data_IF_726857718954
#
_entry.id   IF_726857718954
#
_cell.length_a   1.000
_cell.length_b   1.000
_cell.length_c   1.000
_cell.angle_alpha   90.00
_cell.angle_beta   90.00
_cell.angle_gamma   90.00
#
_symmetry.space_group_name_H-M   'P 1'
#
loop_
_entity.id
_entity.type
_entity.pdbx_description
1 polymer ?
#
# COMPACT_ATOMS: atom_id res chain seq x y z
N UNK A 1 -8.38 2.21 -18.55
CA UNK A 1 -7.54 2.78 -17.29
C UNK A 1 -6.92 3.83 -17.92
N UNK A 2 -7.05 4.81 -17.34
CA UNK A 2 -5.35 6.10 -17.74
C UNK A 2 -4.58 5.54 -16.98
N UNK A 3 -3.02 5.16 -17.32
CA UNK A 3 -1.99 4.25 -16.75
C UNK A 3 -1.77 5.39 -16.04
N UNK A 4 -1.92 5.88 -14.79
CA UNK A 4 -1.70 7.02 -14.06
C UNK A 4 -0.28 7.50 -13.46
N UNK A 5 0.26 5.48 -13.17
CA UNK A 5 1.47 5.59 -12.90
C UNK A 5 2.65 6.16 -14.20
N UNK A 6 2.34 5.81 -14.70
CA UNK A 6 3.33 6.18 -16.12
C UNK A 6 3.06 7.63 -16.32
N UNK A 7 2.12 8.44 -16.52
CA UNK A 7 1.41 9.41 -17.12
C UNK A 7 2.23 10.32 -15.39
N UNK A 8 2.52 9.92 -14.17
CA UNK A 8 2.74 10.71 -13.63
C UNK A 8 4.24 11.21 -13.32
N UNK A 9 4.88 10.04 -13.38
CA UNK A 9 6.42 9.64 -14.45
C UNK A 9 6.94 10.55 -15.33
N UNK A 10 5.53 10.62 -16.61
CA UNK A 10 6.41 10.81 -18.23
C UNK A 10 6.23 12.77 -17.20
N UNK A 11 4.94 13.37 -16.76
CA UNK A 11 5.35 14.53 -16.73
C UNK A 11 6.35 14.88 -15.67
N UNK A 12 7.18 14.63 -14.61
CA UNK A 12 8.16 14.92 -13.64
C UNK A 12 9.62 14.72 -15.02
N UNK A 13 9.78 13.90 -15.75
CA UNK A 13 10.60 13.83 -16.76
C UNK A 13 10.41 14.83 -17.82
N UNK A 14 9.55 15.52 -18.08
CA UNK A 14 9.32 16.55 -18.87
C UNK A 14 9.22 17.94 -18.48
N UNK A 15 9.21 17.91 -17.23
CA UNK A 15 9.89 19.28 -16.14
C UNK A 15 10.96 18.85 -15.71
N UNK A 16 11.98 17.82 -15.31
CA UNK A 16 12.87 18.15 -15.16
C UNK A 16 13.66 16.70 -15.99
N UNK A 17 14.06 17.00 -16.94
CA UNK A 17 14.65 16.15 -17.63
C UNK A 17 16.60 15.68 -17.60
N UNK A 18 17.17 16.08 -16.53
CA UNK A 18 18.24 16.07 -15.76
C UNK A 18 18.20 15.09 -14.53
N UNK A 19 17.00 14.40 -14.18
CA UNK A 19 17.06 13.53 -13.26
C UNK A 19 16.84 12.12 -13.98
N UNK A 20 17.52 11.15 -12.78
CA UNK A 20 16.98 9.66 -13.48
C UNK A 20 15.44 9.20 -14.39
N UNK A 21 16.20 8.39 -14.87
CA UNK A 21 14.61 8.26 -15.83
C UNK A 21 13.46 7.02 -14.28
N UNK A 22 12.37 7.06 -14.14
CA UNK A 22 11.61 6.06 -13.38
C UNK A 22 11.08 4.63 -14.69
N UNK A 23 11.50 3.63 -14.30
CA UNK A 23 10.73 2.21 -14.74
C UNK A 23 9.40 2.00 -13.85
N UNK A 24 8.31 1.90 -14.55
CA UNK A 24 7.34 1.19 -13.50
C UNK A 24 6.98 0.17 -13.75
N UNK A 25 6.53 -0.78 -12.85
CA UNK A 25 6.54 -2.19 -13.16
C UNK A 25 5.10 -2.62 -12.94
N UNK A 26 4.03 -2.87 -12.96
CA UNK A 26 2.89 -3.47 -12.44
C UNK A 26 2.98 -4.68 -12.41
N UNK A 27 3.07 -5.52 -11.10
CA UNK A 27 2.45 -6.66 -10.78
C UNK A 27 1.00 -7.04 -10.87
N UNK A 28 0.95 -7.53 -11.56
CA UNK A 28 -0.44 -8.46 -11.40
C UNK A 28 -1.16 -9.39 -11.55
N UNK A 29 -2.36 -9.43 -12.00
CA UNK A 29 -3.09 -10.84 -12.75
C UNK A 29 -3.50 -10.90 -14.17
N UNK A 30 -3.52 -12.06 -14.97
CA UNK A 30 -4.07 -11.86 -16.38
C UNK A 30 -5.79 -11.75 -15.93
N UNK A 31 -6.35 -10.71 -15.70
CA UNK A 31 -7.82 -10.36 -15.87
C UNK A 31 -8.49 -10.49 -16.68
N UNK A 32 -9.68 -12.07 -16.97
CA UNK A 32 -10.46 -12.42 -17.72
C UNK A 32 -11.17 -10.60 -17.97
N UNK A 33 -11.95 -11.00 -19.38
CA UNK A 33 -12.54 -9.96 -19.67
C UNK A 33 -14.23 -9.75 -18.48
N UNK A 34 -13.81 -9.34 -17.13
CA UNK A 34 -14.50 -9.15 -16.29
C UNK A 34 -14.81 -7.54 -15.98
N UNK A 35 -16.07 -7.18 -15.53
CA UNK A 35 -15.96 -6.05 -15.08
C UNK A 35 -15.16 -5.37 -13.90
N UNK A 36 -14.38 -6.36 -13.36
CA UNK A 36 -14.23 -5.74 -12.03
C UNK A 36 -12.55 -5.35 -12.55
N UNK A 37 -12.21 -4.62 -11.90
CA UNK A 37 -10.60 -3.95 -11.78
C UNK A 37 -9.35 -4.61 -10.79
N UNK A 38 -9.46 -6.13 -10.33
CA UNK A 38 -9.12 -6.45 -9.37
C UNK A 38 -9.36 -7.93 -9.39
N UNK A 39 -8.41 -8.70 -9.25
CA UNK A 39 -8.31 -10.37 -8.96
C UNK A 39 -8.69 -10.79 -7.81
N UNK A 40 -9.85 -12.08 -7.21
CA UNK A 40 -9.83 -12.47 -6.00
C UNK A 40 -8.57 -12.62 -5.34
N UNK A 41 -7.51 -13.44 -6.00
CA UNK A 41 -6.21 -13.92 -6.13
C UNK A 41 -5.44 -12.84 -5.02
N UNK A 42 -5.76 -11.62 -4.91
CA UNK A 42 -5.24 -10.60 -4.28
C UNK A 42 -5.19 -10.72 -2.92
N UNK A 43 -6.66 -11.20 -2.44
CA UNK A 43 -6.71 -12.11 -0.89
C UNK A 43 -5.38 -12.74 -0.38
N UNK A 44 -5.13 -13.56 -1.31
CA UNK A 44 -3.88 -14.22 -0.68
C UNK A 44 -2.51 -13.70 -0.71
N UNK A 45 -2.71 -13.36 -2.01
CA UNK A 45 -0.68 -12.44 -2.00
C UNK A 45 -0.82 -11.38 -1.55
N UNK A 46 -1.78 -10.38 -1.29
CA UNK A 46 -1.72 -9.20 -0.23
C UNK A 46 -1.45 -9.34 1.44
N UNK A 47 -1.74 -10.48 1.80
CA UNK A 47 -2.05 -10.32 3.65
C UNK A 47 -1.00 -11.27 4.41
N UNK A 48 -0.66 -10.90 5.26
CA UNK A 48 0.32 -12.20 5.75
C UNK A 48 -0.26 -13.06 6.38
N UNK A 49 0.94 -14.06 6.26
CA UNK A 49 0.53 -15.23 7.21
C UNK A 49 0.31 -15.35 8.78
N UNK A 50 -1.07 -15.79 8.66
CA UNK A 50 -1.58 -15.87 10.44
C UNK A 50 -1.33 -17.44 10.60
N UNK A 51 -1.80 -17.61 11.95
CA UNK A 51 -2.30 -19.02 12.41
C UNK A 51 -3.59 -19.06 12.74
N UNK A 52 -4.03 -17.45 13.03
CA UNK A 52 -5.91 -17.11 13.17
C UNK A 52 -5.93 -16.48 12.10
N UNK A 53 -7.37 -16.19 11.43
CA UNK A 53 -7.62 -15.28 10.24
C UNK A 53 -9.09 -14.85 11.11
N UNK A 54 -9.77 -13.93 11.45
CA UNK A 54 -10.66 -13.50 11.52
C UNK A 54 -11.30 -12.83 9.82
N UNK A 55 -12.50 -13.39 9.18
CA UNK A 55 -12.70 -12.51 7.99
C UNK A 55 -13.79 -11.55 8.37
N UNK A 56 -13.24 -10.68 7.03
CA UNK A 56 -13.51 -9.05 7.35
C UNK A 56 -15.26 -9.45 7.10
N UNK A 57 -16.17 -8.51 7.73
CA UNK A 57 -17.48 -8.10 7.43
C UNK A 57 -17.59 -7.53 5.82
N UNK A 58 -18.70 -8.27 5.16
CA UNK A 58 -18.83 -7.67 4.01
C UNK A 58 -19.75 -6.34 4.75
N UNK A 59 -20.17 -5.37 3.45
CA UNK A 59 -21.31 -4.18 3.45
C UNK A 59 -22.24 -5.06 4.39
N UNK A 60 -22.91 -6.21 3.87
CA UNK A 60 -24.42 -6.77 4.33
C UNK A 60 -24.30 -7.32 5.75
N UNK A 61 -22.72 -7.14 6.36
CA UNK A 61 -22.30 -7.73 7.60
C UNK A 61 -22.15 -9.01 7.97
N UNK A 62 -22.15 -9.98 6.71
CA UNK A 62 -21.49 -11.35 6.75
C UNK A 62 -20.05 -11.28 6.42
N UNK A 63 -19.15 -12.73 7.22
CA UNK A 63 -18.19 -12.62 7.26
C UNK A 63 -17.70 -12.85 5.23
N UNK A 64 -16.84 -12.58 5.12
CA UNK A 64 -16.04 -12.77 3.24
C UNK A 64 -14.75 -13.44 3.63
N UNK A 65 -15.09 -14.96 3.91
CA UNK A 65 -13.95 -15.35 4.20
C UNK A 65 -13.18 -15.95 2.41
N UNK A 66 -11.73 -15.59 2.42
CA UNK A 66 -11.24 -15.74 1.14
C UNK A 66 -10.31 -16.40 1.52
N UNK A 67 -8.95 -16.78 0.13
CA UNK A 67 -7.81 -16.90 0.71
C UNK A 67 -6.94 -16.24 1.53
N UNK A 68 -6.02 -16.13 2.18
CA UNK A 68 -4.76 -15.13 2.79
C UNK A 68 -3.54 -16.09 3.38
N UNK A 69 -2.89 -15.18 3.67
CA UNK A 69 -1.80 -15.76 4.10
C UNK A 69 -0.26 -15.66 3.28
N UNK A 70 -0.46 -15.70 1.36
CA UNK A 70 0.52 -15.50 0.72
C UNK A 70 1.29 -14.26 0.78
N UNK A 71 1.22 -13.23 1.48
CA UNK A 71 2.62 -12.37 1.59
C UNK A 71 4.10 -12.53 1.14
N UNK A 72 4.23 -13.22 1.91
CA UNK A 72 5.86 -13.88 1.92
C UNK A 72 6.11 -14.45 0.92
N UNK A 73 5.25 -15.18 0.28
CA UNK A 73 5.64 -16.04 -1.07
C UNK A 73 5.62 -14.69 -2.10
N UNK A 74 4.46 -14.11 -2.49
CA UNK A 74 3.91 -13.11 -2.87
C UNK A 74 5.51 -12.24 -2.87
N UNK A 75 5.81 -11.36 -2.05
CA UNK A 75 7.54 -10.63 -2.20
C UNK A 75 8.44 -11.41 -2.74
N UNK A 76 8.33 -12.64 -2.29
CA UNK A 76 9.57 -13.76 -2.80
C UNK A 76 9.46 -13.89 -3.98
N UNK A 77 8.77 -13.51 -4.97
CA UNK A 77 8.34 -13.74 -6.41
C UNK A 77 8.78 -12.80 -7.05
N UNK A 78 8.63 -11.77 -6.32
CA UNK A 78 8.74 -10.30 -6.40
C UNK A 78 10.28 -9.87 -6.48
N UNK A 79 10.92 -10.03 -5.23
CA UNK A 79 12.57 -10.16 -5.07
C UNK A 79 13.63 -11.31 -5.96
N UNK A 80 13.16 -12.12 -5.89
CA UNK A 80 13.64 -13.47 -6.52
C UNK A 80 13.52 -13.70 -8.02
N UNK A 81 12.55 -13.26 -8.58
CA UNK A 81 12.01 -13.77 -10.05
C UNK A 81 12.09 -12.49 -10.69
N UNK A 82 10.69 -11.67 -10.32
CA UNK A 82 10.42 -10.67 -10.93
C UNK A 82 12.20 -8.97 -11.39
N UNK A 83 12.70 -8.88 -9.91
CA UNK A 83 13.46 -8.13 -10.05
C UNK A 83 14.97 -8.63 -11.04
N UNK A 84 14.95 -10.05 -10.69
CA UNK A 84 16.12 -10.63 -11.45
C UNK A 84 16.11 -10.40 -12.68
N UNK A 85 14.56 -10.61 -13.61
CA UNK A 85 13.95 -11.09 -14.99
C UNK A 85 14.26 -9.75 -15.33
N UNK A 86 13.90 -8.80 -14.64
CA UNK A 86 13.72 -7.62 -15.21
C UNK A 86 15.65 -6.86 -15.41
N UNK A 87 16.34 -6.54 -14.41
CA UNK A 87 17.72 -6.63 -14.43
C UNK A 87 18.68 -6.75 -15.39
N UNK A 88 18.26 -8.87 -15.51
CA UNK A 88 18.96 -9.39 -16.18
C UNK A 88 18.69 -9.35 -17.32
N UNK A 89 17.55 -9.62 -17.83
CA UNK A 89 17.14 -10.43 -19.57
C UNK A 89 16.00 -8.90 -19.88
N UNK A 90 15.52 -7.70 -19.32
CA UNK A 90 14.73 -7.29 -19.98
C UNK A 90 15.41 -5.99 -20.03
N UNK A 91 16.07 -5.27 -19.08
CA UNK A 91 17.00 -3.79 -18.70
C UNK A 91 18.36 -4.55 -18.26
N UNK A 92 19.00 -5.06 -19.34
CA UNK A 92 20.74 -5.51 -18.53
C UNK A 92 21.45 -4.77 -18.56
N UNK A 93 21.28 -3.41 -19.25
CA UNK A 93 21.98 -2.52 -19.28
C UNK A 93 21.86 -1.06 -17.98
N UNK A 94 20.49 -1.26 -17.35
CA UNK A 94 20.48 -0.50 -16.54
C UNK A 94 20.98 -0.22 -14.86
N UNK A 95 21.89 0.90 -14.51
CA UNK A 95 22.19 0.92 -13.34
C UNK A 95 20.75 1.07 -12.15
N UNK A 96 20.25 0.78 -11.51
CA UNK A 96 19.33 0.69 -10.46
C UNK A 96 19.68 1.40 -9.55
N UNK A 97 19.44 2.72 -9.11
CA UNK A 97 19.50 3.55 -8.51
C UNK A 97 18.62 3.45 -7.18
N UNK A 98 17.67 3.72 -6.75
CA UNK A 98 16.84 3.35 -6.15
C UNK A 98 15.28 2.70 -6.56
N UNK A 99 14.85 1.83 -5.46
CA UNK A 99 13.85 1.21 -5.47
C UNK A 99 12.41 1.41 -4.48
N UNK A 100 11.25 1.22 -5.12
CA UNK A 100 10.19 1.65 -4.39
C UNK A 100 8.68 0.85 -4.64
N UNK A 101 8.34 0.18 -3.57
CA UNK A 101 7.36 -0.86 -3.61
C UNK A 101 5.98 0.12 -3.20
N UNK A 102 4.96 0.16 -4.04
CA UNK A 102 3.40 0.69 -3.70
C UNK A 102 2.57 0.04 -3.47
N UNK A 103 1.62 -0.13 -2.76
CA UNK A 103 0.37 -0.45 -2.73
C UNK A 103 -0.78 0.10 -2.29
N UNK A 104 -2.23 -0.39 -2.75
CA UNK A 104 -3.50 0.29 -1.84
C UNK A 104 -4.00 -0.58 -0.97
N UNK A 105 -4.74 -0.29 -0.08
CA UNK A 105 -5.66 -1.13 0.31
C UNK A 105 -4.67 -2.57 0.90
N UNK A 106 -5.06 -3.48 0.89
CA UNK A 106 -4.60 -4.69 1.56
C UNK A 106 -3.18 -4.78 0.37
N UNK A 107 -3.01 -4.00 -0.46
CA UNK A 107 -1.48 -3.70 -1.14
C UNK A 107 -0.84 -2.63 -0.05
N UNK A 108 -1.31 -1.39 0.66
CA UNK A 108 -0.57 -1.26 1.90
C UNK A 108 -0.35 -2.07 2.97
N UNK A 109 -1.47 -2.88 3.17
CA UNK A 109 -1.02 -3.80 4.37
C UNK A 109 0.58 -4.85 3.45
N UNK A 110 0.62 -5.08 2.48
CA UNK A 110 1.79 -6.01 1.71
C UNK A 110 2.18 -5.02 1.94
N UNK A 111 2.65 -3.85 1.67
CA UNK A 111 3.96 -2.57 1.29
C UNK A 111 4.10 -2.63 3.12
N UNK A 112 3.64 -2.54 4.60
CA UNK A 112 3.92 -2.33 5.39
C UNK A 112 4.23 -3.63 6.28
N UNK A 113 4.00 -5.14 5.83
CA UNK A 113 3.99 -6.58 5.73
C UNK A 113 6.02 -6.54 5.11
N UNK A 114 6.28 -6.03 4.21
CA UNK A 114 7.06 -6.16 3.69
C UNK A 114 8.30 -5.47 4.59
N UNK A 115 8.09 -4.14 4.76
CA UNK A 115 8.76 -3.17 5.37
C UNK A 115 8.97 -4.21 6.63
N UNK A 116 7.78 -4.15 7.48
CA UNK A 116 8.32 -4.62 8.65
C UNK A 116 9.10 -5.95 8.51
N UNK A 117 8.90 -7.03 7.99
CA UNK A 117 9.46 -8.38 7.92
C UNK A 117 10.93 -8.66 6.73
N UNK A 118 11.31 -7.63 6.17
CA UNK A 118 12.32 -7.30 4.82
C UNK A 118 12.70 -5.86 4.76
N UNK A 119 13.05 -5.15 5.46
CA UNK A 119 13.20 -3.56 5.28
C UNK A 119 14.35 -3.49 4.25
N UNK A 120 15.00 -4.49 4.08
CA UNK A 120 16.08 -4.87 2.85
C UNK A 120 15.82 -4.40 1.78
N UNK A 121 14.53 -4.91 1.32
CA UNK A 121 13.77 -5.73 0.02
C UNK A 121 13.46 -4.50 -0.76
N UNK A 122 13.41 -2.77 -0.27
CA UNK A 122 12.98 -1.59 -1.44
C UNK A 122 13.51 -0.85 -0.25
N UNK A 123 13.65 0.45 -1.00
CA UNK A 123 14.75 1.71 -0.63
C UNK A 123 13.72 2.75 0.12
N UNK A 124 12.24 2.10 -0.28
CA UNK A 124 10.80 3.41 0.02
C UNK A 124 9.67 2.51 -0.16
N UNK A 125 9.02 2.66 0.96
CA UNK A 125 7.76 1.83 1.14
C UNK A 125 6.34 2.87 0.75
N UNK A 126 6.13 2.71 0.38
CA UNK A 126 4.55 3.42 -0.11
C UNK A 126 2.93 2.79 0.03
N UNK A 127 2.46 2.82 1.37
CA UNK A 127 1.51 2.23 1.97
C UNK A 127 0.16 3.61 1.47
N UNK A 128 -0.31 3.07 0.56
CA UNK A 128 -1.55 3.62 0.26
C UNK A 128 -2.92 3.16 1.19
N UNK A 129 -3.89 3.62 1.72
CA UNK A 129 -5.00 3.49 2.63
C UNK A 129 -4.71 1.94 3.25
N UNK A 130 -3.91 1.72 4.45
CA UNK A 130 -3.14 0.45 4.34
C UNK A 130 -4.53 -0.16 5.33
N UNK A 131 -4.95 -1.51 5.11
CA UNK A 131 -5.54 -1.81 5.45
C UNK A 131 -5.50 -2.55 6.86
N UNK A 132 -4.58 -1.44 7.91
CA UNK A 132 -4.17 -1.75 9.26
C UNK A 132 -5.39 -2.89 9.73
N UNK A 133 -6.30 -2.39 9.68
CA UNK A 133 -7.27 -3.01 10.73
C UNK A 133 -8.41 -4.64 10.31
N UNK A 134 -7.21 -4.90 9.40
CA UNK A 134 -6.93 -6.57 8.71
C UNK A 134 -6.68 -7.30 10.15
N UNK A 135 -7.51 -8.75 10.38
CA UNK A 135 -7.35 -9.61 11.17
C UNK A 135 -6.87 -8.99 12.36
N UNK A 136 -7.55 -8.15 13.13
CA UNK A 136 -7.83 -7.75 14.13
C UNK A 136 -6.48 -6.66 14.35
N UNK A 137 -6.29 -6.14 13.50
CA UNK A 137 -4.72 -5.19 13.66
C UNK A 137 -3.64 -6.18 13.52
N UNK A 138 -3.32 -7.14 13.22
CA UNK A 138 -2.46 -8.00 12.79
C UNK A 138 -0.85 -7.82 12.93
N UNK A 139 -1.10 -6.51 12.03
CA UNK A 139 0.39 -6.06 11.00
C UNK A 139 0.88 -5.13 12.50
N UNK A 140 0.40 -5.00 13.33
CA UNK A 140 0.68 -4.05 14.39
C UNK A 140 1.47 -4.60 15.65
N UNK A 141 1.64 -6.28 15.63
CA UNK A 141 2.76 -6.99 15.88
C UNK A 141 4.41 -7.01 15.12
N UNK A 142 4.34 -7.33 14.24
CA UNK A 142 4.87 -6.83 13.45
C UNK A 142 5.72 -5.95 13.43
N UNK A 143 4.93 -4.43 13.52
CA UNK A 143 5.74 -3.12 13.67
C UNK A 143 6.45 -2.74 14.92
N UNK A 144 5.83 -3.34 15.88
CA UNK A 144 6.30 -3.98 17.23
C UNK A 144 8.02 -4.41 17.21
N UNK A 145 7.72 -5.52 16.11
CA UNK A 145 9.23 -6.27 15.91
C UNK A 145 10.25 -5.23 15.47
N UNK A 146 9.88 -4.66 14.51
CA UNK A 146 10.23 -3.87 13.67
C UNK A 146 10.98 -2.74 14.57
N UNK A 147 10.38 -1.99 14.91
CA UNK A 147 10.68 -1.13 16.08
C UNK A 147 11.79 -1.05 16.93
N UNK A 148 12.00 -2.48 17.46
CA UNK A 148 13.12 -2.97 18.59
C UNK A 148 14.22 -3.83 17.46
N UNK A 149 13.73 -3.96 16.54
CA UNK A 149 15.11 -4.56 15.62
C UNK A 149 16.51 -3.15 15.10
N UNK A 150 18.00 -3.28 15.35
CA UNK A 150 18.72 -2.54 15.33
C UNK A 150 19.83 -2.67 14.11
N UNK A 151 20.13 -2.10 13.28
CA UNK A 151 21.53 -2.36 12.75
C UNK A 151 20.81 -2.54 10.82
N UNK A 152 19.93 -1.48 10.60
CA UNK A 152 19.83 -1.36 9.14
C UNK A 152 19.93 -0.10 8.56
N UNK A 153 20.94 -0.71 7.47
CA UNK A 153 21.88 0.53 7.00
C UNK A 153 22.18 -0.27 5.68
N UNK A 154 21.03 0.92 4.68
CA UNK A 154 20.57 1.94 4.62
C UNK A 154 19.27 1.56 5.18
N UNK A 155 18.83 2.58 6.35
CA UNK A 155 17.56 2.75 6.65
C UNK A 155 16.47 3.03 5.90
N UNK A 156 15.65 2.21 5.15
CA UNK A 156 14.51 2.46 4.55
C UNK A 156 13.41 4.11 4.54
N UNK A 157 12.88 4.44 3.66
CA UNK A 157 11.70 5.26 4.01
C UNK A 157 10.11 4.53 3.72
N UNK A 158 9.31 5.34 4.65
CA UNK A 158 7.77 4.91 4.31
C UNK A 158 7.21 6.18 4.03
N UNK A 159 6.16 5.87 3.36
CA UNK A 159 5.13 7.32 3.09
C UNK A 159 3.86 6.43 3.28
N UNK A 160 3.05 6.93 4.62
CA UNK A 160 1.91 6.56 4.39
C UNK A 160 0.70 7.34 3.85
N UNK A 161 -0.67 6.99 3.41
CA UNK A 161 -1.27 8.11 2.95
C UNK A 161 -2.90 7.48 3.11
N UNK A 162 -4.48 8.50 2.85
CA UNK A 162 -5.44 8.10 3.43
C UNK A 162 -6.04 9.25 2.73
N UNK A 163 -7.30 8.39 2.25
CA UNK A 163 -8.27 9.45 1.77
C UNK A 163 -9.06 10.17 3.33
N UNK A 164 -9.67 11.47 3.33
CA UNK A 164 -10.49 11.98 4.60
C UNK A 164 -11.91 10.69 5.07
N UNK A 165 -12.37 10.90 3.94
CA UNK A 165 -13.75 10.10 4.13
C UNK A 165 -13.56 8.75 3.93
N UNK A 166 -12.72 7.82 4.47
CA UNK A 166 -12.42 6.58 4.38
C UNK A 166 -12.87 6.18 5.48
N UNK A 167 -12.83 6.65 6.80
CA UNK A 167 -13.26 6.94 8.79
C UNK A 167 -14.14 7.23 8.27
N UNK A 168 -14.48 8.35 7.71
CA UNK A 168 -15.74 9.80 7.65
C UNK A 168 -16.38 9.75 6.85
N UNK A 169 -16.94 9.12 6.26
CA UNK A 169 -18.03 8.68 4.92
C UNK A 169 -19.33 9.90 4.98
N UNK A 170 -19.19 10.51 3.44
CA UNK A 170 -20.10 11.50 3.31
C UNK A 170 -21.53 10.67 3.06
N UNK A 171 -22.69 11.28 2.69
CA UNK A 171 -23.77 10.50 2.20
C UNK A 171 -23.92 10.52 0.98
N UNK A 172 -24.51 9.64 0.46
CA UNK A 172 -24.30 9.42 -1.03
C UNK A 172 -26.00 10.37 -1.60
N UNK A 173 -26.02 10.71 -2.73
CA UNK A 173 -27.34 11.00 -3.38
C UNK A 173 -28.44 10.23 -3.24
N UNK A 174 -29.05 9.89 -2.93
CA UNK A 174 -29.94 9.09 -3.21
C UNK A 174 -30.16 7.83 -1.84
N UNK A 175 -29.05 7.76 -1.04
CA UNK A 175 -28.79 6.34 -0.09
C UNK A 175 -29.88 6.93 0.91
N UNK A 176 -30.33 5.42 1.82
CA UNK A 176 -31.44 5.71 2.70
C UNK A 176 -30.49 5.96 4.21
N UNK A 177 -31.32 6.62 4.89
CA UNK A 177 -30.58 6.75 6.31
C UNK A 177 -30.15 5.19 6.57
N UNK A 178 -30.83 4.09 7.10
CA UNK A 178 -30.36 3.14 7.17
C UNK A 178 -29.05 2.48 6.49
N UNK A 179 -28.68 2.75 5.29
CA UNK A 179 -27.84 2.46 4.14
C UNK A 179 -26.25 3.61 4.70
N UNK A 180 -26.92 4.56 4.84
CA UNK A 180 -26.06 5.34 5.45
C UNK A 180 -24.97 5.24 6.64
N UNK A 181 -26.06 5.00 8.29
CA UNK A 181 -25.67 4.53 9.16
C UNK A 181 -25.30 3.40 9.36
N UNK A 182 -25.42 2.43 8.45
CA UNK A 182 -24.63 1.10 8.24
C UNK A 182 -22.95 1.11 8.00
N UNK A 183 -22.84 2.24 6.71
CA UNK A 183 -21.74 2.37 6.35
C UNK A 183 -20.97 2.77 6.55
N UNK A 184 -21.49 3.73 7.78
CA UNK A 184 -20.75 4.83 8.91
C UNK A 184 -20.29 3.86 9.81
N UNK A 185 -20.61 2.68 10.47
CA UNK A 185 -20.80 1.81 11.63
C UNK A 185 -19.33 0.94 10.74
N UNK A 186 -19.59 0.80 9.72
CA UNK A 186 -18.65 -0.65 8.75
C UNK A 186 -17.12 0.48 8.28
N UNK A 187 -16.93 1.87 8.33
CA UNK A 187 -16.00 2.47 8.03
C UNK A 187 -15.69 2.94 9.69
N UNK A 188 -16.31 2.61 10.60
CA UNK A 188 -16.02 3.29 11.85
C UNK A 188 -14.91 1.57 12.51
N UNK A 189 -15.68 1.09 12.48
CA UNK A 189 -14.96 -0.01 12.38
C UNK A 189 -12.94 -0.39 12.11
N UNK A 190 -13.16 -0.33 11.00
CA UNK A 190 -12.06 -0.28 10.08
C UNK A 190 -10.89 1.03 10.34
N UNK A 191 -11.62 1.95 10.80
CA UNK A 191 -10.74 2.96 11.39
C UNK A 191 -9.42 3.40 10.39
N UNK A 192 -9.72 3.56 9.21
CA UNK A 192 -8.44 3.83 8.56
C UNK A 192 -7.58 5.39 8.58
N UNK A 193 -8.52 6.29 9.00
CA UNK A 193 -7.51 7.69 9.29
C UNK A 193 -7.13 7.18 10.68
N UNK A 194 -7.82 7.10 11.24
CA UNK A 194 -6.69 6.82 12.89
C UNK A 194 -5.41 5.65 13.08
N UNK A 195 -5.97 4.32 12.56
CA UNK A 195 -5.10 3.60 12.52
C UNK A 195 -3.18 4.43 12.04
N UNK A 196 -4.30 4.62 10.55
CA UNK A 196 -2.48 5.23 9.60
C UNK A 196 -1.32 6.53 10.27
N UNK A 197 -2.47 7.47 11.38
CA UNK A 197 -1.87 8.31 12.06
C UNK A 197 -1.34 7.73 13.83
N UNK A 198 -2.24 6.95 13.61
CA UNK A 198 -1.39 6.18 15.19
C UNK A 198 0.06 5.72 14.71
N UNK A 199 -0.09 4.71 13.52
CA UNK A 199 1.04 4.11 13.24
C UNK A 199 2.11 4.97 12.84
N UNK A 200 1.77 6.35 12.43
CA UNK A 200 2.72 6.95 11.84
C UNK A 200 3.36 7.95 13.10
N UNK A 201 2.81 7.89 14.32
CA UNK A 201 3.02 8.67 15.31
C UNK A 201 4.06 7.62 16.08
N UNK A 202 4.09 6.22 15.96
CA UNK A 202 4.87 5.67 16.47
C UNK A 202 5.93 5.19 15.81
N UNK A 203 6.12 5.11 14.66
CA UNK A 203 7.31 4.80 13.41
C UNK A 203 7.92 6.20 13.22
N UNK A 204 7.49 7.45 13.10
CA UNK A 204 8.14 9.02 13.31
C UNK A 204 8.84 8.98 14.44
N UNK A 205 8.34 8.23 15.51
CA UNK A 205 9.42 8.23 16.77
C UNK A 205 10.67 7.35 17.41
N UNK A 206 11.19 6.09 15.76
CA UNK A 206 11.92 5.44 15.86
C UNK A 206 13.22 5.77 15.63
N UNK A 207 14.28 4.99 15.06
CA UNK A 207 15.25 5.40 14.39
C UNK A 207 15.29 4.36 13.30
N UNK A 208 14.05 3.85 13.05
CA UNK A 208 14.52 2.43 12.01
C UNK A 208 14.24 3.24 10.27
N UNK A 209 13.79 4.32 10.36
CA UNK A 209 13.27 4.56 8.94
C UNK A 209 14.39 5.87 8.78
N UNK A 210 14.68 6.20 7.60
CA UNK A 210 15.63 7.46 6.84
C UNK A 210 14.30 8.52 7.20
N UNK A 211 13.50 8.53 6.85
CA UNK A 211 12.17 9.44 6.53
C UNK A 211 10.81 8.64 6.77
N UNK A 212 9.81 9.41 7.27
CA UNK A 212 8.38 8.70 7.44
C UNK A 212 7.57 9.85 7.40
N UNK A 213 6.70 10.25 6.05
CA UNK A 213 5.83 10.93 5.55
C UNK A 213 4.11 9.96 5.90
N UNK A 214 3.26 11.48 6.47
CA UNK A 214 2.03 10.38 6.51
C UNK A 214 1.42 11.74 5.40
N UNK A 215 0.28 11.72 4.41
CA UNK A 215 -0.55 12.07 3.98
C UNK A 215 -2.08 12.23 3.82
N UNK A 216 -2.47 12.54 4.71
CA UNK A 216 -4.45 12.85 4.32
C UNK A 216 -4.59 13.70 3.13
N UNK A 217 -5.40 12.87 1.79
CA UNK A 217 -6.10 13.63 1.17
C UNK A 217 -7.36 13.99 1.08
N UNK A 218 -7.88 14.99 1.45
CA UNK A 218 -9.18 15.64 1.79
C UNK A 218 -10.43 15.27 0.81
N UNK A 219 -11.50 14.89 1.13
CA UNK A 219 -12.90 14.58 0.18
C UNK A 219 -12.75 13.34 -0.45
N UNK A 220 -11.50 12.58 -0.37
CA UNK A 220 -10.98 11.56 -0.80
C UNK A 220 -12.06 10.15 -0.26
N UNK A 221 -12.52 9.12 -0.91
CA UNK A 221 -12.98 7.86 -0.41
C UNK A 221 -11.53 6.91 -0.64
N UNK A 222 -12.19 5.76 -0.07
CA UNK A 222 -10.95 4.76 -0.13
C UNK A 222 -10.86 4.47 -1.76
N UNK A 223 -12.01 4.03 -2.61
CA UNK A 223 -11.37 4.06 -4.09
C UNK A 223 -10.94 5.36 -5.17
N UNK A 224 -11.48 6.46 -4.40
CA UNK A 224 -11.31 7.66 -4.92
C UNK A 224 -9.99 8.21 -4.90
N UNK A 225 -8.60 7.98 -3.87
CA UNK A 225 -7.97 8.24 -3.45
C UNK A 225 -6.57 7.79 -4.55
N UNK A 226 -7.10 6.48 -4.63
CA UNK A 226 -6.27 5.46 -5.43
C UNK A 226 -4.93 6.80 -5.96
N UNK A 227 -5.72 7.23 -7.54
CA UNK A 227 -5.07 8.23 -8.18
C UNK A 227 -4.06 9.52 -7.84
N UNK A 228 -4.21 9.90 -6.51
CA UNK A 228 -4.42 10.83 -5.43
C UNK A 228 -2.95 10.42 -4.91
N UNK A 229 -3.04 9.82 -4.30
CA UNK A 229 -1.82 8.87 -3.39
C UNK A 229 -1.02 7.96 -4.62
N UNK A 230 -1.59 7.72 -5.77
CA UNK A 230 -0.16 6.99 -6.44
C UNK A 230 0.58 8.34 -7.23
N UNK A 231 -0.26 8.97 -7.61
CA UNK A 231 0.75 10.47 -7.95
C UNK A 231 1.63 10.84 -7.14
N UNK A 232 0.93 11.16 -5.48
CA UNK A 232 2.19 11.85 -4.94
C UNK A 232 2.97 11.20 -4.16
N UNK A 233 2.51 9.57 -4.44
CA UNK A 233 3.80 8.59 -3.85
C UNK A 233 4.59 8.71 -4.80
N UNK A 234 4.50 8.62 -6.02
CA UNK A 234 5.60 8.75 -6.95
C UNK A 234 6.30 10.27 -6.80
N UNK A 235 5.97 11.26 -6.38
CA UNK A 235 6.45 12.75 -6.11
C UNK A 235 7.47 12.13 -5.21
N UNK A 236 6.58 12.05 -3.93
CA UNK A 236 7.59 11.71 -2.61
C UNK A 236 8.84 11.01 -2.74
N UNK A 237 9.02 9.52 -3.64
CA UNK A 237 9.83 8.66 -3.60
C UNK A 237 11.08 9.31 -4.35
N UNK A 238 10.56 10.28 -5.61
CA UNK A 238 11.15 10.87 -6.64
C UNK A 238 12.11 12.44 -5.74
N UNK A 239 11.18 13.28 -5.30
CA UNK A 239 11.89 14.03 -3.96
C UNK A 239 12.67 13.59 -2.86
N UNK A 240 12.69 12.44 -2.47
CA UNK A 240 13.75 12.03 -1.37
C UNK A 240 14.79 12.18 -2.38
N UNK A 241 16.23 12.65 -0.65
CA UNK A 241 17.46 12.33 -1.31
C UNK A 241 18.02 10.59 -1.33
#
# INVERSE_FOLDING_TARGET
>A
MFLTATEAVRRRQALRPDEPGTIVVGVGYPLADTANIWDARRGYDLTPPCEEFTAPKGPDGQSQAHAYGGADKFLQLITTVVQPVLLGSIFPRLELGRTALFGHSYGGLFVLHSLFTRPASFDTYLAASPSIWWNDRFILAEESRFLVDSGLDPRPALRLCYGSREQFPVRDRGESDESFQQRVQGKMERRMNDNCKEMYDRLVRGDQLRSVEIREYPDEDHGSVIAAALSGSIQYFLDLD
#
